data_IF_010207800424
#
_entry.id   IF_010207800424
#
_cell.length_a   1.000
_cell.length_b   1.000
_cell.length_c   1.000
_cell.angle_alpha   90.00
_cell.angle_beta   90.00
_cell.angle_gamma   90.00
#
_symmetry.space_group_name_H-M   'P 1'
#
loop_
_entity.id
_entity.type
_entity.pdbx_description
1 polymer ?
#
# COMPACT_ATOMS: atom_id res chain seq x y z
N UNK A 1 -10.72 -20.37 6.26
CA UNK A 1 -10.07 -19.96 7.50
C UNK A 1 -10.74 -18.48 7.96
N UNK A 2 -11.53 -18.16 9.31
CA UNK A 2 -12.33 -17.05 9.43
C UNK A 2 -11.46 -15.77 9.28
N UNK A 3 -11.41 -14.90 8.81
CA UNK A 3 -10.65 -13.47 9.20
C UNK A 3 -11.27 -12.34 9.57
N UNK A 4 -11.06 -11.84 11.10
CA UNK A 4 -11.87 -10.93 11.49
C UNK A 4 -11.05 -9.39 10.52
N UNK A 5 -12.06 -8.67 10.21
CA UNK A 5 -11.18 -6.95 9.13
C UNK A 5 -10.82 -6.56 10.69
N UNK A 6 -9.31 -5.61 10.74
CA UNK A 6 -9.50 -5.00 11.77
C UNK A 6 -8.82 -3.37 11.36
N UNK A 7 -8.46 -3.31 10.17
CA UNK A 7 -8.36 -1.79 9.20
C UNK A 7 -8.58 -1.93 8.15
N UNK A 8 -9.15 -0.48 7.69
CA UNK A 8 -8.94 -0.37 6.33
C UNK A 8 -7.25 0.81 5.94
N UNK A 9 -6.68 0.45 4.97
CA UNK A 9 -5.28 0.89 5.02
C UNK A 9 -5.37 1.19 3.65
N UNK A 10 -5.26 2.35 3.21
CA UNK A 10 -5.43 3.05 2.12
C UNK A 10 -4.18 2.58 1.01
N UNK A 11 -3.95 2.87 -0.36
CA UNK A 11 -3.01 2.87 -1.27
C UNK A 11 -2.99 4.64 -1.32
N UNK A 12 -1.85 4.75 -1.20
CA UNK A 12 -1.03 6.04 -1.82
C UNK A 12 -0.38 6.05 -2.52
N UNK A 13 0.20 7.21 -4.02
CA UNK A 13 0.97 7.44 -4.68
C UNK A 13 2.20 8.05 -3.82
N UNK A 14 3.24 7.32 -4.37
CA UNK A 14 4.54 7.71 -3.90
C UNK A 14 5.58 8.64 -4.20
N UNK A 15 5.86 9.66 -4.42
CA UNK A 15 6.61 10.21 -5.37
C UNK A 15 8.20 11.02 -4.60
N UNK A 16 9.29 11.23 -5.30
CA UNK A 16 10.32 12.06 -5.25
C UNK A 16 9.67 13.37 -4.26
N UNK A 17 10.71 13.67 -3.32
CA UNK A 17 10.23 14.61 -2.37
C UNK A 17 10.09 16.29 -3.34
N UNK A 18 9.11 16.72 -3.62
CA UNK A 18 9.18 18.06 -4.32
C UNK A 18 8.73 18.12 -5.89
N UNK A 19 8.11 16.64 -5.98
CA UNK A 19 8.05 16.66 -7.32
C UNK A 19 7.17 17.63 -7.33
N UNK A 20 6.82 17.76 -9.08
CA UNK A 20 5.50 19.16 -9.23
C UNK A 20 5.14 18.00 -10.22
N UNK A 21 3.47 18.20 -9.35
CA UNK A 21 2.29 17.73 -10.16
C UNK A 21 1.61 18.36 -11.51
N UNK A 22 1.41 17.99 -12.39
CA UNK A 22 0.83 18.44 -13.76
C UNK A 22 -0.48 18.78 -13.43
N UNK A 23 -1.40 18.94 -12.63
CA UNK A 23 -2.53 19.15 -11.50
C UNK A 23 -2.37 19.38 -10.06
N UNK A 24 -2.82 20.80 -10.33
CA UNK A 24 -2.92 21.28 -9.10
C UNK A 24 -3.92 20.43 -8.10
N UNK A 25 -3.67 19.33 -7.51
CA UNK A 25 -4.58 18.86 -6.54
C UNK A 25 -4.25 18.35 -5.43
N UNK A 26 -4.66 17.39 -4.32
CA UNK A 26 -4.15 16.74 -3.82
C UNK A 26 -4.16 15.44 -4.19
N UNK A 27 -4.80 14.97 -4.99
CA UNK A 27 -5.08 13.48 -5.47
C UNK A 27 -4.16 13.11 -6.35
N UNK A 28 -3.01 12.07 -6.80
CA UNK A 28 -3.28 11.82 -7.59
C UNK A 28 -3.80 11.37 -8.64
N UNK A 29 -4.30 11.08 -10.22
CA UNK A 29 -5.45 10.14 -10.58
C UNK A 29 -4.60 9.50 -11.72
N UNK A 30 -5.03 8.95 -12.33
CA UNK A 30 -4.74 7.71 -13.15
C UNK A 30 -4.02 8.33 -14.42
N UNK A 31 -4.70 9.29 -15.03
CA UNK A 31 -3.87 9.99 -16.10
C UNK A 31 -2.62 10.87 -15.67
N UNK A 32 -2.65 11.26 -14.66
CA UNK A 32 -0.95 11.44 -14.24
C UNK A 32 -0.01 10.78 -13.56
N UNK A 33 -0.98 9.41 -13.45
CA UNK A 33 0.58 8.09 -12.70
C UNK A 33 0.88 7.76 -14.22
N UNK A 34 0.34 7.92 -15.62
CA UNK A 34 0.95 7.16 -16.13
C UNK A 34 1.65 8.07 -17.23
N UNK A 35 1.63 9.03 -16.91
CA UNK A 35 2.95 9.92 -17.43
C UNK A 35 3.87 9.99 -16.73
N UNK A 36 4.29 8.63 -15.76
CA UNK A 36 5.38 8.89 -15.04
C UNK A 36 6.02 7.71 -14.70
N UNK A 37 7.44 7.12 -14.87
CA UNK A 37 8.02 6.13 -15.05
C UNK A 37 7.73 5.39 -13.30
N UNK A 38 7.38 4.21 -13.34
CA UNK A 38 6.89 3.90 -12.13
C UNK A 38 8.42 2.47 -11.60
N UNK A 39 8.52 2.22 -10.45
CA UNK A 39 9.32 1.76 -9.66
C UNK A 39 8.22 0.47 -9.54
N UNK A 40 8.57 -0.98 -9.75
CA UNK A 40 7.37 -1.76 -9.76
C UNK A 40 7.49 -3.23 -8.69
N UNK A 41 6.60 -3.39 -8.22
CA UNK A 41 7.93 -4.73 -7.32
C UNK A 41 7.12 -6.23 -8.14
N UNK A 42 7.88 -6.86 -8.06
CA UNK A 42 7.25 -8.63 -8.31
C UNK A 42 5.93 -8.62 -8.67
N UNK A 43 5.50 -9.23 -9.61
CA UNK A 43 4.08 -9.21 -9.81
C UNK A 43 3.64 -10.47 -8.22
N UNK A 44 4.02 -11.09 -7.93
CA UNK A 44 4.03 -12.31 -6.89
C UNK A 44 3.68 -11.22 -5.35
N UNK A 45 4.58 -9.89 -5.21
CA UNK A 45 4.47 -9.11 -3.97
C UNK A 45 3.47 -8.63 -3.42
N UNK A 46 2.60 -7.84 -3.86
CA UNK A 46 1.60 -7.21 -3.67
C UNK A 46 0.21 -7.25 -4.65
N UNK A 47 -0.69 -8.11 -4.58
CA UNK A 47 -1.83 -8.36 -5.39
C UNK A 47 -2.40 -6.88 -5.15
N UNK A 48 -2.63 -6.52 -4.18
CA UNK A 48 -3.60 -5.15 -3.74
C UNK A 48 -2.68 -3.66 -5.37
N UNK A 49 -1.64 -4.15 -5.19
CA UNK A 49 -1.46 -2.88 -6.05
C UNK A 49 -1.42 -3.29 -7.57
N UNK A 50 -1.22 -4.70 -7.37
CA UNK A 50 -1.39 -4.74 -9.07
C UNK A 50 -2.92 -5.17 -9.64
N UNK A 51 -3.58 -5.70 -8.62
CA UNK A 51 -5.15 -5.52 -8.87
C UNK A 51 -5.77 -4.08 -9.27
N UNK A 52 -5.09 -3.34 -8.15
CA UNK A 52 -5.41 -1.53 -9.07
C UNK A 52 -4.74 -1.16 -10.00
N UNK A 53 -3.69 -1.41 -10.38
CA UNK A 53 -2.97 -1.33 -11.82
C UNK A 53 -3.70 -1.86 -12.82
N UNK A 54 -4.50 -3.28 -12.44
CA UNK A 54 -5.37 -3.97 -13.29
C UNK A 54 -6.41 -3.28 -14.07
N UNK A 55 -7.23 -3.04 -12.95
CA UNK A 55 -8.87 -2.85 -13.27
C UNK A 55 -9.00 -1.32 -13.55
N UNK A 56 -8.42 -0.48 -13.23
CA UNK A 56 -7.96 1.04 -13.79
C UNK A 56 -7.44 0.82 -15.06
N UNK A 57 -6.67 -0.42 -15.80
CA UNK A 57 -6.02 -0.19 -17.07
C UNK A 57 -4.97 0.71 -17.25
N UNK A 58 -4.18 0.80 -16.04
CA UNK A 58 -2.37 1.71 -15.82
C UNK A 58 -1.87 0.81 -16.62
N UNK A 59 -0.99 0.56 -17.63
CA UNK A 59 -0.11 -0.25 -18.27
C UNK A 59 1.04 0.81 -18.12
N UNK A 60 1.66 0.26 -16.74
CA UNK A 60 3.05 0.84 -15.86
C UNK A 60 4.18 0.73 -17.14
N UNK A 61 4.96 1.79 -17.22
CA UNK A 61 6.24 1.89 -17.71
C UNK A 61 7.33 1.32 -16.51
N UNK A 62 7.88 0.62 -16.56
CA UNK A 62 9.01 0.27 -15.26
C UNK A 62 10.21 -0.52 -15.71
N UNK A 63 11.14 -0.08 -15.75
CA UNK A 63 12.89 -0.57 -15.96
C UNK A 63 13.16 -1.00 -14.60
N UNK A 64 12.52 -1.12 -13.39
CA UNK A 64 13.00 -1.74 -12.06
C UNK A 64 11.89 -2.14 -11.56
N UNK A 65 12.22 -4.00 -11.39
CA UNK A 65 11.72 -4.57 -10.52
C UNK A 65 12.23 -4.60 -9.25
N UNK A 66 11.79 -4.60 -8.01
CA UNK A 66 12.40 -4.58 -6.96
C UNK A 66 11.93 -5.77 -6.33
N UNK A 67 11.87 -5.90 -5.36
CA UNK A 67 11.45 -7.64 -4.08
C UNK A 67 10.73 -6.73 -2.77
N UNK A 68 11.45 -6.10 -2.31
CA UNK A 68 10.94 -5.41 -0.86
C UNK A 68 10.32 -3.88 -1.06
N UNK A 69 9.25 -3.37 -0.31
CA UNK A 69 8.97 -2.26 -0.16
C UNK A 69 10.24 -1.29 0.63
N UNK A 70 11.27 -1.31 1.20
CA UNK A 70 11.87 -0.25 1.31
C UNK A 70 12.46 0.13 0.74
N UNK A 71 13.23 -1.28 -0.39
CA UNK A 71 14.13 -0.74 -1.45
C UNK A 71 13.18 -0.39 -2.74
N UNK A 72 12.11 -0.25 -2.83
CA UNK A 72 10.99 0.38 -3.79
C UNK A 72 11.45 1.79 -3.39
N UNK A 73 10.92 2.33 -2.08
CA UNK A 73 10.94 3.46 -1.85
C UNK A 73 12.16 4.02 -1.65
N UNK A 74 13.45 3.47 -1.39
CA UNK A 74 14.64 4.13 -1.75
C UNK A 74 14.97 4.87 -3.33
N UNK A 75 14.36 3.84 -4.12
CA UNK A 75 14.26 4.18 -5.65
C UNK A 75 13.69 5.36 -6.02
N UNK A 76 12.68 5.52 -4.90
CA UNK A 76 11.46 7.05 -5.88
C UNK A 76 12.35 8.04 -5.15
N UNK A 77 12.52 8.04 -3.67
CA UNK A 77 13.13 8.83 -3.13
C UNK A 77 14.63 9.32 -3.58
N UNK A 78 14.85 8.50 -4.59
CA UNK A 78 16.22 9.01 -5.15
C UNK A 78 15.79 9.15 -6.58
N UNK A 79 14.70 9.57 -7.42
CA UNK A 79 14.01 10.52 -8.81
C UNK A 79 14.01 9.21 -9.84
N UNK A 80 14.02 7.80 -8.87
CA UNK A 80 13.78 6.44 -10.30
C UNK A 80 12.31 6.12 -10.99
N UNK A 81 11.59 7.04 -9.85
CA UNK A 81 10.16 6.62 -10.87
C UNK A 81 9.36 7.13 -9.67
N UNK A 82 7.92 6.70 -9.73
CA UNK A 82 6.68 6.84 -8.64
C UNK A 82 6.24 5.23 -8.14
N UNK A 83 5.56 5.43 -7.03
CA UNK A 83 5.23 4.42 -7.04
C UNK A 83 3.75 4.03 -6.30
N UNK A 84 3.24 3.14 -5.99
CA UNK A 84 1.86 2.83 -5.12
C UNK A 84 2.53 1.81 -3.56
N UNK A 85 1.86 2.31 -2.46
CA UNK A 85 2.34 1.83 -1.59
C UNK A 85 1.19 2.01 -0.10
N UNK A 86 0.88 1.15 0.26
CA UNK A 86 -0.22 1.34 1.58
C UNK A 86 -0.21 1.70 2.61
N UNK A 87 -0.93 2.74 2.94
CA UNK A 87 -0.61 3.85 4.35
C UNK A 87 0.52 3.62 5.45
N UNK A 88 -0.01 2.24 5.71
CA UNK A 88 0.63 1.41 6.84
C UNK A 88 2.37 1.29 6.65
N UNK A 89 2.74 0.50 5.44
CA UNK A 89 3.75 0.57 4.92
C UNK A 89 5.08 2.10 5.34
N UNK A 90 4.34 3.22 4.75
CA UNK A 90 4.52 4.67 4.78
C UNK A 90 5.17 5.26 6.19
N UNK A 91 4.57 4.53 7.63
CA UNK A 91 4.70 4.66 8.78
C UNK A 91 6.73 4.37 9.00
N UNK A 92 6.92 5.57 9.79
CA UNK A 92 8.45 5.61 10.07
C UNK A 92 9.44 4.98 9.20
N UNK A 93 8.94 5.87 7.23
CA UNK A 93 10.31 5.32 6.58
C UNK A 93 11.15 6.47 6.60
N UNK A 94 12.94 5.59 6.19
CA UNK A 94 13.78 6.94 6.49
C UNK A 94 14.28 7.64 5.27
N UNK A 95 13.22 7.24 4.79
CA UNK A 95 13.40 8.39 3.30
C UNK A 95 12.22 9.64 2.88
N UNK A 96 12.51 10.52 2.59
CA UNK A 96 12.10 12.01 1.77
C UNK A 96 11.45 11.54 0.65
N UNK A 97 10.28 11.50 0.82
CA UNK A 97 9.19 11.32 -0.34
C UNK A 97 8.02 12.06 0.78
N UNK A 98 7.07 12.21 -0.75
CA UNK A 98 5.79 13.05 -0.60
C UNK A 98 5.16 11.82 -1.30
N UNK A 99 3.44 11.98 -0.45
CA UNK A 99 2.56 10.87 -0.51
C UNK A 99 1.38 11.54 -1.26
N UNK A 100 0.60 11.02 -1.93
CA UNK A 100 -0.95 11.56 -2.46
C UNK A 100 -1.67 10.71 -2.49
N UNK A 101 -2.76 10.98 -1.36
CA UNK A 101 -4.14 10.19 -2.05
C UNK A 101 -4.30 9.65 -3.87
N UNK A 102 -4.78 8.91 -3.61
CA UNK A 102 -5.21 8.63 -5.40
C UNK A 102 -6.73 8.01 -5.96
N UNK A 103 -6.97 8.75 -7.00
CA UNK A 103 -8.00 8.64 -7.48
C UNK A 103 -8.19 7.65 -8.64
N UNK A 104 -9.10 6.90 -8.74
CA UNK A 104 -10.24 6.43 -7.78
C UNK A 104 -9.22 5.86 -6.59
N UNK A 105 -10.21 5.99 -5.22
CA UNK A 105 -9.16 5.70 -4.43
C UNK A 105 -9.14 4.05 -4.18
N UNK A 106 -8.57 3.56 -3.76
CA UNK A 106 -8.18 1.99 -3.31
C UNK A 106 -7.87 1.80 -1.71
N UNK A 107 -7.79 0.56 -1.40
CA UNK A 107 -7.66 0.01 -0.05
C UNK A 107 -7.40 -1.21 0.12
N UNK A 108 -6.51 -1.59 0.65
CA UNK A 108 -6.81 -3.22 1.31
C UNK A 108 -7.07 -3.29 2.88
N UNK A 109 -7.82 -4.42 2.99
CA UNK A 109 -8.21 -4.71 4.64
C UNK A 109 -7.03 -5.53 5.25
N UNK A 110 -6.48 -5.41 6.03
CA UNK A 110 -5.81 -5.63 7.24
C UNK A 110 -6.31 -6.29 8.12
N UNK A 111 -6.54 -7.96 8.17
CA UNK A 111 -7.14 -8.68 9.47
C UNK A 111 -6.25 -9.41 10.34
N UNK A 112 -7.35 -10.49 10.87
CA UNK A 112 -6.54 -11.31 11.84
C UNK A 112 -7.09 -12.52 11.57
N UNK A 113 -6.50 -13.67 10.82
CA UNK A 113 -6.77 -15.09 10.52
C UNK A 113 -6.72 -15.61 12.01
N UNK A 114 -7.68 -16.95 11.94
CA UNK A 114 -7.27 -17.62 13.06
C UNK A 114 -8.29 -18.74 12.76
N UNK A 115 -8.06 -19.78 13.60
CA UNK A 115 -8.40 -21.23 13.61
C UNK A 115 -9.91 -21.02 13.91
N UNK A 116 -10.60 -21.65 14.78
CA UNK A 116 -11.95 -21.67 14.71
C UNK A 116 -11.46 -21.71 16.47
N UNK A 117 -12.47 -20.47 16.89
CA UNK A 117 -12.67 -19.59 17.62
C UNK A 117 -12.81 -20.73 18.74
N UNK A 118 -14.13 -21.73 18.61
CA UNK A 118 -14.22 -22.62 20.05
C UNK A 118 -12.96 -23.25 20.38
N UNK A 119 -12.20 -23.40 19.64
CA UNK A 119 -10.41 -24.49 19.78
C UNK A 119 -9.32 -23.34 20.18
N UNK A 120 -9.15 -22.40 20.44
CA UNK A 120 -8.50 -21.45 20.92
C UNK A 120 -8.03 -21.45 22.27
N UNK A 121 -6.29 -22.04 22.07
CA UNK A 121 -6.04 -22.28 23.64
C UNK A 121 -6.48 -20.67 24.37
N UNK A 122 -6.00 -20.54 25.81
CA UNK A 122 -6.18 -19.85 26.13
C UNK A 122 -5.16 -18.43 26.09
N UNK A 123 -4.27 -18.59 26.01
CA UNK A 123 -2.95 -17.77 25.38
C UNK A 123 -3.49 -17.24 24.25
N UNK A 124 -3.65 -17.59 22.92
CA UNK A 124 -4.69 -17.58 21.49
C UNK A 124 -5.42 -17.07 21.57
N UNK A 125 -6.45 -16.72 22.40
CA UNK A 125 -8.01 -16.05 22.58
C UNK A 125 -7.28 -14.67 23.72
N UNK A 126 -6.58 -14.44 24.54
CA UNK A 126 -5.94 -13.43 25.47
C UNK A 126 -6.00 -12.48 24.01
N UNK A 127 -4.57 -13.03 23.60
CA UNK A 127 -4.26 -11.94 22.22
C UNK A 127 -4.64 -11.35 21.26
N UNK A 128 -6.22 -12.53 20.86
CA UNK A 128 -7.10 -12.24 19.79
C UNK A 128 -8.13 -11.32 20.51
N UNK A 129 -8.59 -11.30 21.70
CA UNK A 129 -9.25 -10.39 22.37
C UNK A 129 -8.83 -8.90 22.87
N UNK A 130 -7.41 -8.74 22.96
CA UNK A 130 -6.52 -7.59 22.95
C UNK A 130 -6.25 -6.98 21.52
N UNK A 131 -6.25 -7.52 20.44
CA UNK A 131 -6.04 -7.26 19.42
C UNK A 131 -7.54 -6.62 18.40
N UNK A 132 -8.24 -7.39 19.10
CA UNK A 132 -9.68 -6.99 18.58
C UNK A 132 -10.22 -5.57 19.25
N UNK A 133 -9.46 -5.80 20.45
CA UNK A 133 -10.33 -4.57 21.32
C UNK A 133 -9.63 -3.25 21.06
N UNK A 134 -8.85 -3.53 21.07
CA UNK A 134 -7.26 -2.15 20.61
C UNK A 134 -6.79 -1.86 19.08
N UNK A 135 -7.11 -2.69 18.39
CA UNK A 135 -6.68 -2.73 16.87
C UNK A 135 -7.38 -2.18 15.88
N UNK A 136 -8.76 -3.35 16.44
CA UNK A 136 -9.52 -2.94 15.38
C UNK A 136 -10.57 -1.62 15.15
N UNK A 137 -10.35 -1.04 14.18
CA UNK A 137 -10.80 -0.06 13.36
C UNK A 137 -11.54 0.09 12.35
N UNK A 138 -12.46 -0.76 11.95
CA UNK A 138 -13.68 -1.01 10.75
C UNK A 138 -14.83 -1.96 11.49
#
# INVERSE_FOLDING_TARGET
>A
IPIEPLWRDPLLCIVPKGMQKQKESDFMDIEEMQNHQFVTQRESTDADIQNFLKENSLNVQSNYHVVDDLSTIALVANGFGICLMPELVMRDIPYEVDCYQIEPDAYRIVGIATMNSDFMAPAVRTMYNHIIKNYKNI
#
